data_IF_242205006278
#
_entry.id   IF_242205006278
#
_cell.length_a   1.000
_cell.length_b   1.000
_cell.length_c   1.000
_cell.angle_alpha   90.00
_cell.angle_beta   90.00
_cell.angle_gamma   90.00
#
_symmetry.space_group_name_H-M   'P 1'
#
loop_
_entity.id
_entity.type
_entity.pdbx_description
1 polymer ?
#
# COMPACT_ATOMS: atom_id res chain seq x y z
N UNK A 1 -22.35 32.30 -11.11
CA UNK A 1 -21.66 30.69 -10.62
C UNK A 1 -20.55 30.57 -10.29
N UNK A 2 -19.93 30.65 -8.64
CA UNK A 2 -18.68 31.39 -8.39
C UNK A 2 -17.54 29.66 -8.91
N UNK A 3 -16.45 30.74 -9.86
CA UNK A 3 -15.22 29.20 -9.28
C UNK A 3 -15.24 28.97 -7.88
N UNK A 4 -14.88 27.88 -7.83
CA UNK A 4 -14.44 27.33 -6.44
C UNK A 4 -13.05 26.86 -6.74
N UNK A 5 -12.07 27.36 -6.56
CA UNK A 5 -10.42 27.50 -6.21
C UNK A 5 -10.21 26.02 -6.29
N UNK A 6 -9.44 25.31 -7.37
CA UNK A 6 -9.30 24.02 -7.55
C UNK A 6 -8.41 23.47 -6.53
N UNK A 7 -7.66 24.02 -5.45
CA UNK A 7 -7.41 24.04 -4.47
C UNK A 7 -8.69 23.16 -3.39
N UNK A 8 -9.69 24.30 -3.68
CA UNK A 8 -10.90 23.47 -2.45
C UNK A 8 -11.14 22.06 -2.95
N UNK A 9 -11.28 21.74 -4.45
CA UNK A 9 -11.54 20.50 -5.22
C UNK A 9 -10.94 19.12 -4.85
N UNK A 10 -9.52 19.93 -5.27
CA UNK A 10 -8.35 18.73 -4.81
C UNK A 10 -8.37 18.35 -3.52
N UNK A 11 -8.57 19.38 -2.27
CA UNK A 11 -8.74 18.78 -1.39
C UNK A 11 -10.33 17.87 -0.59
N UNK A 12 -11.10 18.40 -1.39
CA UNK A 12 -12.50 17.43 -1.37
C UNK A 12 -12.49 16.05 -1.78
N UNK A 13 -11.54 16.19 -2.54
CA UNK A 13 -11.45 14.54 -2.92
C UNK A 13 -10.38 13.76 -2.16
N UNK A 14 -9.39 14.63 -1.53
CA UNK A 14 -8.41 14.06 -0.39
C UNK A 14 -9.28 13.74 0.80
N UNK A 15 -10.53 14.67 1.15
CA UNK A 15 -11.22 14.46 2.31
C UNK A 15 -12.11 13.28 2.11
N UNK A 16 -12.13 12.77 0.56
CA UNK A 16 -13.02 11.39 0.29
C UNK A 16 -12.66 10.11 0.69
N UNK A 17 -10.93 10.08 0.99
CA UNK A 17 -10.15 9.31 1.30
C UNK A 17 -9.35 9.31 2.68
N UNK A 18 -10.51 9.90 3.82
CA UNK A 18 -9.61 10.26 5.33
C UNK A 18 -9.35 8.50 5.52
N UNK A 19 -8.13 8.79 6.04
CA UNK A 19 -7.34 7.34 6.88
C UNK A 19 -7.67 7.11 8.55
N UNK A 20 -7.92 6.90 9.05
CA UNK A 20 -7.97 7.26 10.57
C UNK A 20 -7.19 6.54 11.71
N UNK A 21 -6.86 6.52 12.76
CA UNK A 21 -5.86 6.00 13.44
C UNK A 21 -5.91 4.62 13.77
N UNK A 22 -8.06 4.22 14.02
CA UNK A 22 -8.63 2.98 13.85
C UNK A 22 -8.43 1.69 12.73
N UNK A 23 -8.15 2.44 11.73
CA UNK A 23 -7.94 1.58 10.46
C UNK A 23 -6.58 0.96 10.70
N UNK A 24 -5.46 2.41 11.11
CA UNK A 24 -3.77 2.29 10.99
C UNK A 24 -3.99 0.66 12.56
N UNK A 25 -4.60 0.75 13.23
CA UNK A 25 -4.57 -0.50 14.19
C UNK A 25 -4.86 -0.98 14.13
N UNK A 26 -5.54 -1.72 12.83
CA UNK A 26 -6.24 -3.16 12.63
C UNK A 26 -4.98 -3.55 11.70
N UNK A 27 -4.39 -2.42 10.56
CA UNK A 27 -3.12 -2.78 10.36
C UNK A 27 -1.98 -3.54 11.04
N UNK A 28 -1.60 -3.17 11.84
CA UNK A 28 -1.04 -3.14 13.36
C UNK A 28 -1.49 -4.52 13.81
N UNK A 29 -2.43 -4.58 13.72
CA UNK A 29 -2.71 -5.81 14.97
C UNK A 29 -2.99 -6.97 14.06
N UNK A 30 -3.25 -6.78 12.50
CA UNK A 30 -2.84 -8.03 11.95
C UNK A 30 -1.75 -8.14 11.16
N UNK A 31 -0.95 -7.50 11.03
CA UNK A 31 0.73 -7.68 10.91
C UNK A 31 1.25 -9.01 12.49
N UNK A 32 1.01 -7.75 13.22
CA UNK A 32 1.35 -8.64 14.39
C UNK A 32 1.00 -9.81 14.67
N UNK A 33 -0.63 -10.02 14.34
CA UNK A 33 -1.30 -11.80 14.25
C UNK A 33 -0.58 -12.72 13.39
N UNK A 34 -0.23 -11.99 12.14
CA UNK A 34 0.82 -12.90 11.47
C UNK A 34 1.51 -13.52 11.66
N UNK A 35 2.63 -12.67 12.85
CA UNK A 35 3.87 -12.81 12.98
C UNK A 35 3.68 -13.65 14.29
N UNK A 36 2.21 -13.94 15.20
CA UNK A 36 2.01 -15.10 16.03
C UNK A 36 1.73 -16.05 15.35
N UNK A 37 0.80 -16.50 14.45
CA UNK A 37 0.56 -17.94 13.46
C UNK A 37 1.64 -19.10 13.56
N UNK A 38 2.59 -18.84 13.36
CA UNK A 38 3.59 -20.22 13.31
C UNK A 38 3.68 -20.53 14.53
N UNK A 39 3.91 -19.28 16.27
CA UNK A 39 4.45 -20.26 16.97
C UNK A 39 3.09 -20.69 17.91
N UNK A 40 2.17 -19.96 17.12
CA UNK A 40 0.46 -20.41 17.38
C UNK A 40 0.36 -22.05 17.08
N UNK A 41 1.05 -22.05 15.93
CA UNK A 41 0.33 -23.31 15.23
C UNK A 41 1.83 -24.66 15.65
N UNK A 42 2.63 -24.13 15.99
CA UNK A 42 3.74 -25.00 16.35
C UNK A 42 3.50 -25.48 18.03
N UNK A 43 2.43 -24.88 18.63
CA UNK A 43 2.00 -25.14 19.87
C UNK A 43 0.75 -26.59 19.82
N UNK A 44 -0.08 -26.45 18.70
CA UNK A 44 -1.01 -27.60 18.82
C UNK A 44 -0.60 -28.95 18.35
N UNK A 45 0.29 -29.43 18.34
CA UNK A 45 1.03 -31.10 18.57
C UNK A 45 1.13 -31.14 20.34
N UNK A 46 1.82 -30.40 20.52
CA UNK A 46 1.84 -30.18 22.08
C UNK A 46 0.65 -30.56 22.89
N UNK A 47 -0.67 -29.75 22.32
CA UNK A 47 -1.96 -30.08 22.39
C UNK A 47 -2.30 -31.47 22.75
N UNK A 48 -2.41 -31.96 21.22
CA UNK A 48 -2.27 -33.63 20.97
C UNK A 48 -1.46 -34.72 22.04
N UNK A 49 -0.43 -34.39 22.04
CA UNK A 49 0.54 -35.01 23.27
C UNK A 49 -0.12 -34.90 24.57
N UNK A 50 -0.61 -33.92 25.22
CA UNK A 50 -1.04 -33.38 26.57
C UNK A 50 -2.18 -34.10 26.76
N UNK A 51 -2.85 -34.21 25.68
CA UNK A 51 -4.40 -35.11 25.79
C UNK A 51 -4.49 -36.28 25.76
N UNK A 52 -3.41 -36.58 25.19
CA UNK A 52 -2.99 -38.22 24.82
C UNK A 52 -2.28 -38.38 26.10
N UNK A 53 -1.26 -37.89 26.64
CA UNK A 53 -0.30 -38.43 27.60
C UNK A 53 -1.80 -38.68 29.15
N UNK A 54 -2.78 -37.98 29.29
CA UNK A 54 -4.06 -37.55 29.79
C UNK A 54 -5.37 -39.06 29.40
N UNK A 55 -4.58 -39.83 28.76
CA UNK A 55 -5.61 -40.97 28.26
C UNK A 55 -6.50 -40.88 27.08
N UNK A 56 -6.78 -39.92 26.15
CA UNK A 56 -7.26 -39.46 25.22
C UNK A 56 -7.03 -40.30 24.01
N UNK A 57 -7.39 -40.15 22.92
CA UNK A 57 -6.86 -40.70 21.48
C UNK A 57 -6.52 -39.55 20.60
N UNK A 58 -4.88 -40.08 20.43
CA UNK A 58 -4.38 -39.12 19.65
C UNK A 58 -5.02 -38.32 18.64
N UNK A 59 -5.41 -37.12 18.21
CA UNK A 59 -5.88 -35.84 17.65
C UNK A 59 -4.80 -35.76 16.39
N UNK A 60 -4.82 -35.29 15.05
CA UNK A 60 -4.57 -35.13 14.22
C UNK A 60 -4.60 -34.19 13.22
N UNK A 61 -4.07 -32.73 13.00
CA UNK A 61 -4.32 -31.84 12.53
C UNK A 61 -3.38 -31.94 10.89
N UNK A 62 -4.22 -31.92 9.87
CA UNK A 62 -3.06 -32.02 8.09
C UNK A 62 -2.81 -30.31 8.37
N UNK A 63 -1.64 -30.45 7.71
CA UNK A 63 -0.69 -28.90 7.52
C UNK A 63 -1.46 -28.26 6.55
N UNK A 64 -1.33 -27.19 6.36
CA UNK A 64 -2.33 -26.26 5.12
C UNK A 64 -1.49 -25.20 4.66
N UNK A 65 -0.40 -25.52 3.89
CA UNK A 65 0.40 -24.74 2.99
C UNK A 65 -0.17 -23.13 3.27
N UNK A 66 -1.52 -22.95 3.04
CA UNK A 66 -1.32 -21.73 3.28
C UNK A 66 -0.97 -20.97 4.35
N UNK A 67 -0.70 -21.34 5.08
CA UNK A 67 0.01 -20.84 6.49
C UNK A 67 1.31 -20.04 6.23
N UNK A 68 1.45 -20.89 4.98
CA UNK A 68 3.10 -20.11 4.85
C UNK A 68 3.14 -18.57 4.24
N UNK A 69 2.13 -18.45 3.60
CA UNK A 69 1.82 -16.85 3.44
C UNK A 69 1.82 -16.03 4.37
N UNK A 70 1.54 -16.34 5.61
CA UNK A 70 1.83 -15.14 6.21
C UNK A 70 3.11 -14.92 7.24
N UNK A 71 3.81 -15.31 6.67
CA UNK A 71 5.20 -14.31 6.79
C UNK A 71 5.62 -13.97 5.93
N UNK A 72 5.38 -14.36 5.10
CA UNK A 72 5.43 -13.25 3.57
C UNK A 72 4.06 -11.96 3.65
N UNK A 73 3.11 -11.83 3.72
CA UNK A 73 2.61 -11.17 4.01
C UNK A 73 2.68 -9.95 5.57
N UNK A 74 3.32 -11.12 6.53
CA UNK A 74 3.78 -9.78 7.28
C UNK A 74 4.99 -8.70 7.36
N UNK A 75 5.81 -9.01 6.13
CA UNK A 75 6.75 -8.64 5.69
C UNK A 75 6.43 -7.87 4.85
N UNK A 76 5.40 -7.90 3.96
CA UNK A 76 5.09 -7.33 3.01
C UNK A 76 4.16 -5.88 3.87
N UNK A 77 3.45 -6.33 4.35
CA UNK A 77 2.98 -5.12 5.81
C UNK A 77 3.70 -4.10 6.54
N UNK A 78 4.83 -4.83 6.67
CA UNK A 78 5.84 -4.20 7.43
C UNK A 78 6.49 -3.16 6.45
N UNK A 79 6.92 -3.71 5.51
CA UNK A 79 7.36 -2.97 4.28
C UNK A 79 6.63 -2.39 3.68
N UNK A 80 5.38 -1.74 4.09
CA UNK A 80 4.52 -1.10 2.95
C UNK A 80 4.75 0.06 3.46
N UNK A 81 5.37 0.62 4.32
CA UNK A 81 5.20 1.95 4.56
C UNK A 81 6.53 2.96 4.02
N UNK A 82 7.92 1.68 4.12
CA UNK A 82 9.14 1.64 3.49
C UNK A 82 9.01 2.52 1.82
N UNK A 83 8.43 1.56 1.58
CA UNK A 83 8.19 1.54 -0.18
C UNK A 83 7.33 2.43 -0.66
N UNK A 84 5.85 2.90 0.50
CA UNK A 84 5.62 4.28 0.12
C UNK A 84 6.17 5.38 0.65
N UNK A 85 6.89 5.32 1.38
CA UNK A 85 8.03 6.48 1.21
C UNK A 85 8.65 6.57 0.16
N UNK A 86 9.56 5.98 -0.65
CA UNK A 86 10.33 5.70 -1.27
C UNK A 86 9.65 6.40 -2.59
N UNK A 87 8.48 5.28 -2.86
CA UNK A 87 7.63 6.30 -4.10
C UNK A 87 7.16 7.54 -3.84
N UNK A 88 7.16 8.25 -2.48
CA UNK A 88 6.69 9.76 -2.41
C UNK A 88 7.95 10.55 -2.02
N UNK A 89 9.50 9.72 -1.95
CA UNK A 89 10.57 10.77 -1.97
C UNK A 89 11.19 10.79 -3.68
N UNK A 90 10.61 9.52 -4.70
CA UNK A 90 10.27 9.67 -6.02
C UNK A 90 9.47 10.96 -6.57
N UNK A 91 8.46 10.80 -5.76
CA UNK A 91 7.49 11.84 -6.76
C UNK A 91 7.83 13.12 -6.34
N UNK A 92 8.21 13.64 -4.91
CA UNK A 92 8.90 15.16 -4.83
C UNK A 92 9.89 15.32 -5.55
N UNK A 93 10.91 14.35 -6.43
CA UNK A 93 12.11 14.64 -7.12
C UNK A 93 11.33 15.11 -8.25
N UNK A 94 10.49 14.23 -8.93
CA UNK A 94 9.82 14.35 -10.28
C UNK A 94 9.16 15.81 -10.39
N UNK A 95 8.32 15.64 -9.46
CA UNK A 95 7.42 17.28 -9.18
C UNK A 95 8.22 18.48 -8.99
N UNK A 96 9.63 18.27 -8.18
CA UNK A 96 10.55 19.45 -8.56
C UNK A 96 11.19 19.81 -10.03
N UNK A 97 11.51 18.47 -10.45
CA UNK A 97 12.28 18.77 -11.44
C UNK A 97 10.97 19.27 -13.06
N UNK A 98 10.17 18.90 -12.66
CA UNK A 98 8.97 19.52 -13.62
C UNK A 98 8.42 20.45 -13.60
N UNK A 99 8.57 20.90 -11.68
CA UNK A 99 8.21 22.75 -12.01
C UNK A 99 9.63 23.25 -12.32
N UNK A 100 10.55 23.31 -11.90
CA UNK A 100 11.91 23.68 -12.71
C UNK A 100 11.39 23.99 -14.51
N UNK A 101 11.28 22.43 -15.12
CA UNK A 101 11.15 22.87 -16.15
C UNK A 101 10.02 23.87 -16.59
N UNK A 102 9.25 23.78 -16.50
CA UNK A 102 8.04 24.31 -16.28
C UNK A 102 8.28 25.82 -16.39
N UNK A 103 8.92 26.26 -15.08
CA UNK A 103 9.58 27.43 -14.78
C UNK A 103 10.77 28.50 -16.21
N UNK A 104 11.38 27.43 -16.35
CA UNK A 104 12.66 27.21 -17.34
C UNK A 104 11.58 27.72 -18.85
N UNK A 105 10.62 26.63 -18.94
CA UNK A 105 9.85 26.74 -20.43
C UNK A 105 9.69 28.23 -20.68
N UNK A 106 8.83 29.05 -19.39
CA UNK A 106 8.16 30.34 -19.27
C UNK A 106 9.05 31.24 -19.52
N UNK A 107 10.06 31.33 -18.83
CA UNK A 107 11.36 32.21 -18.78
C UNK A 107 11.73 32.50 -20.43
N UNK A 108 12.59 31.26 -21.33
CA UNK A 108 12.86 31.17 -22.52
C UNK A 108 11.83 31.74 -23.11
N UNK A 109 10.06 31.45 -22.87
CA UNK A 109 8.82 32.00 -23.63
C UNK A 109 9.03 33.64 -23.75
N UNK A 110 9.29 34.00 -22.26
CA UNK A 110 8.97 35.55 -22.21
C UNK A 110 10.25 36.37 -22.86
N UNK A 111 11.64 35.63 -23.28
CA UNK A 111 12.77 36.30 -23.94
C UNK A 111 12.34 35.92 -25.19
N UNK A 112 11.70 35.10 -25.63
CA UNK A 112 11.51 34.86 -27.58
C UNK A 112 10.25 35.40 -28.04
N UNK A 113 9.29 34.10 -28.07
CA UNK A 113 7.85 34.27 -28.27
C UNK A 113 6.93 32.98 -28.55
N UNK A 114 5.82 33.48 -27.79
CA UNK A 114 4.76 32.03 -27.76
C UNK A 114 4.83 31.51 -28.86
N UNK A 115 5.09 31.64 -29.99
CA UNK A 115 5.00 31.13 -31.32
C UNK A 115 6.51 30.15 -31.77
N UNK A 116 7.66 30.38 -30.95
CA UNK A 116 9.22 30.07 -31.36
C UNK A 116 8.88 28.31 -31.38
N UNK A 117 9.10 27.93 -32.61
CA UNK A 117 9.03 26.45 -32.70
C UNK A 117 9.47 25.84 -31.85
N UNK A 118 10.10 24.68 -31.07
CA UNK A 118 10.25 24.02 -30.04
C UNK A 118 11.91 23.26 -30.78
N UNK A 119 11.71 22.93 -32.33
CA UNK A 119 13.25 22.42 -32.85
C UNK A 119 14.56 24.04 -32.63
N UNK A 120 13.78 25.10 -32.76
CA UNK A 120 14.47 26.30 -32.76
C UNK A 120 15.33 26.49 -31.17
N UNK A 121 14.13 25.90 -30.23
CA UNK A 121 14.65 26.15 -28.68
C UNK A 121 16.18 25.28 -28.07
N UNK A 122 17.42 25.76 -27.97
CA UNK A 122 18.28 25.31 -27.63
C UNK A 122 17.98 24.22 -26.19
N UNK A 123 18.23 23.09 -26.38
CA UNK A 123 17.31 21.77 -24.90
C UNK A 123 18.53 22.17 -24.20
N UNK A 124 19.30 22.80 -24.12
CA UNK A 124 20.98 22.82 -23.26
C UNK A 124 20.63 23.90 -22.10
N UNK A 125 19.47 24.78 -22.35
CA UNK A 125 19.35 26.19 -21.78
C UNK A 125 18.36 25.58 -20.22
N UNK A 126 17.75 24.32 -20.53
CA UNK A 126 16.98 23.76 -19.89
C UNK A 126 18.30 22.71 -18.34
N UNK A 127 17.94 23.29 -17.05
CA UNK A 127 18.66 22.59 -16.25
C UNK A 127 18.39 20.74 -16.05
N UNK A 128 17.17 20.37 -16.63
CA UNK A 128 16.95 19.18 -16.76
C UNK A 128 17.93 18.42 -18.10
N UNK A 129 18.70 19.10 -19.23
CA UNK A 129 19.73 18.83 -19.94
C UNK A 129 20.74 18.20 -19.39
N UNK A 130 21.23 18.85 -17.99
CA UNK A 130 21.91 18.46 -16.87
C UNK A 130 22.50 17.28 -16.56
N UNK A 131 20.74 16.26 -16.16
CA UNK A 131 20.74 15.70 -15.72
C UNK A 131 21.77 14.63 -15.40
N UNK A 132 22.11 13.87 -14.71
CA UNK A 132 23.47 12.72 -14.42
C UNK A 132 22.94 11.36 -14.74
N UNK A 133 21.72 11.27 -14.99
CA UNK A 133 20.65 9.79 -15.71
C UNK A 133 20.11 10.33 -16.28
N UNK A 134 19.44 9.41 -17.47
CA UNK A 134 18.59 9.60 -18.06
C UNK A 134 18.19 7.82 -18.38
N UNK A 135 16.76 7.37 -18.70
CA UNK A 135 15.92 6.56 -18.39
C UNK A 135 16.25 5.56 -19.67
N UNK A 136 16.11 6.58 -21.15
CA UNK A 136 16.31 5.95 -21.95
C UNK A 136 18.12 6.43 -22.62
N UNK A 137 18.09 7.37 -23.12
CA UNK A 137 18.88 8.30 -24.14
C UNK A 137 18.86 9.47 -23.66
N UNK A 138 20.21 10.14 -23.60
CA UNK A 138 20.45 11.49 -23.51
C UNK A 138 19.40 12.44 -24.77
N UNK A 139 18.98 13.32 -23.91
CA UNK A 139 18.35 14.22 -25.17
C UNK A 139 19.09 14.70 -26.21
N UNK A 140 18.40 15.23 -27.45
CA UNK A 140 18.96 15.88 -27.93
C UNK A 140 17.84 17.37 -28.83
N UNK A 141 16.93 17.49 -28.15
CA UNK A 141 15.98 18.52 -27.98
C UNK A 141 15.09 18.83 -27.06
N UNK A 142 14.55 19.68 -27.13
CA UNK A 142 13.32 19.91 -26.02
C UNK A 142 12.49 18.61 -26.06
N UNK A 143 11.62 18.45 -27.29
CA UNK A 143 10.49 17.13 -26.79
C UNK A 143 11.34 15.76 -26.16
N UNK A 144 12.75 15.98 -26.34
CA UNK A 144 13.36 14.58 -25.92
C UNK A 144 13.34 14.84 -24.26
N UNK A 145 13.93 15.73 -23.31
CA UNK A 145 13.08 16.44 -22.33
C UNK A 145 11.97 16.30 -21.35
N UNK A 146 10.96 16.44 -22.23
CA UNK A 146 9.61 16.44 -21.99
C UNK A 146 9.52 14.84 -22.13
N UNK A 147 9.92 13.97 -22.82
CA UNK A 147 9.62 12.21 -23.22
C UNK A 147 10.74 12.02 -21.67
N UNK A 148 11.60 12.64 -21.14
CA UNK A 148 12.51 12.04 -20.16
C UNK A 148 11.19 11.96 -18.47
N UNK A 149 10.53 13.83 -18.53
CA UNK A 149 9.94 13.64 -17.80
C UNK A 149 8.83 12.32 -17.89
N UNK A 150 8.00 12.48 -18.69
CA UNK A 150 7.16 11.20 -18.54
C UNK A 150 7.81 9.94 -18.17
N UNK A 151 8.99 9.42 -18.93
CA UNK A 151 9.73 7.72 -18.31
C UNK A 151 9.41 8.27 -16.68
N UNK A 152 10.05 9.44 -16.38
CA UNK A 152 10.29 9.78 -14.35
C UNK A 152 8.80 9.23 -13.90
N UNK A 153 7.68 9.87 -14.79
CA UNK A 153 6.16 9.60 -13.75
C UNK A 153 5.55 8.04 -14.02
N UNK A 154 6.65 7.73 -15.26
CA UNK A 154 6.04 5.93 -15.39
C UNK A 154 7.02 5.16 -14.45
N UNK A 155 7.77 5.63 -13.86
CA UNK A 155 8.33 4.77 -12.94
C UNK A 155 7.22 4.78 -11.80
N UNK A 156 6.97 6.20 -11.42
CA UNK A 156 6.09 5.85 -10.06
C UNK A 156 4.72 5.41 -10.58
N UNK A 157 4.70 5.36 -11.58
CA UNK A 157 3.19 4.65 -12.30
C UNK A 157 3.42 3.00 -11.50
N UNK A 158 4.78 2.50 -11.62
CA UNK A 158 4.86 1.55 -11.72
C UNK A 158 5.08 1.13 -9.94
N UNK A 159 5.44 2.26 -9.60
CA UNK A 159 5.97 1.70 -7.75
C UNK A 159 4.51 1.79 -6.85
N UNK A 160 3.60 2.90 -7.42
CA UNK A 160 2.01 2.62 -7.24
C UNK A 160 1.19 1.48 -7.91
N UNK A 161 1.70 0.75 -8.95
CA UNK A 161 1.11 -0.14 -9.22
C UNK A 161 1.25 -1.67 -8.41
N UNK A 162 2.91 -1.67 -8.05
CA UNK A 162 3.72 -2.88 -6.94
C UNK A 162 2.90 -2.54 -5.31
N UNK A 163 2.58 -1.40 -4.86
CA UNK A 163 1.49 -1.04 -3.84
C UNK A 163 0.21 -1.33 -3.72
N UNK A 164 0.03 -1.57 -4.92
CA UNK A 164 -1.82 -1.63 -4.82
C UNK A 164 -1.74 -3.39 -5.30
N UNK A 165 -1.05 -3.73 -6.29
CA UNK A 165 -0.90 -5.44 -5.86
C UNK A 165 -0.60 -6.05 -4.37
N UNK A 166 0.59 -5.36 -4.13
CA UNK A 166 0.93 -5.73 -2.07
C UNK A 166 -0.44 -6.08 -1.35
N UNK A 167 -1.21 -4.81 -1.40
CA UNK A 167 -2.32 -4.57 -1.00
C UNK A 167 -3.83 -5.68 -1.03
N UNK A 168 -3.72 -6.31 -2.58
CA UNK A 168 -4.98 -6.86 -3.13
C UNK A 168 -3.80 -8.65 -2.70
N UNK A 169 -3.07 -8.90 -3.20
CA UNK A 169 -2.36 -10.04 -2.66
C UNK A 169 -2.43 -10.57 -1.04
N UNK A 170 -2.40 -9.53 0.20
CA UNK A 170 -2.85 -9.63 1.09
C UNK A 170 -3.78 -9.60 1.47
N UNK A 171 -4.64 -9.04 1.40
CA UNK A 171 -6.25 -9.33 1.55
C UNK A 171 -6.36 -10.28 0.59
N UNK A 172 -6.47 -11.18 -0.43
CA UNK A 172 -7.03 -12.17 -0.80
C UNK A 172 -6.75 -13.86 0.04
N UNK A 173 -5.15 -13.56 -0.03
CA UNK A 173 -4.68 -14.87 0.84
C UNK A 173 -5.03 -14.52 2.31
N UNK A 174 -5.68 -13.68 2.71
CA UNK A 174 -6.16 -13.29 4.59
C UNK A 174 -7.57 -14.02 4.33
N UNK A 175 -8.35 -14.29 3.52
CA UNK A 175 -9.81 -15.06 3.36
C UNK A 175 -9.13 -16.75 3.29
N UNK A 176 -8.31 -17.13 2.91
CA UNK A 176 -7.49 -18.62 3.17
C UNK A 176 -7.40 -18.77 4.50
N UNK A 177 -6.29 -17.27 5.17
CA UNK A 177 -5.87 -17.86 6.04
C UNK A 177 -6.92 -18.04 7.43
N UNK A 178 -7.84 -17.37 7.52
CA UNK A 178 -8.86 -16.80 8.13
C UNK A 178 -9.57 -18.48 7.97
N UNK A 179 -9.58 -19.15 6.89
CA UNK A 179 -10.54 -20.49 6.95
C UNK A 179 -9.57 -21.29 7.77
N UNK A 180 -7.78 -21.17 7.51
CA UNK A 180 -7.25 -22.10 8.31
C UNK A 180 -7.20 -21.98 9.23
N UNK A 181 -7.07 -21.11 9.82
CA UNK A 181 -7.52 -20.51 11.36
C UNK A 181 -8.25 -20.90 11.81
N UNK A 182 -9.15 -20.45 11.69
CA UNK A 182 -10.62 -21.42 12.42
C UNK A 182 -10.98 -22.89 12.19
N UNK A 183 -10.37 -23.43 11.00
CA UNK A 183 -10.50 -25.08 11.40
C UNK A 183 -9.73 -25.35 12.52
N UNK A 184 -8.60 -24.79 12.71
CA UNK A 184 -7.60 -25.53 13.02
C UNK A 184 -7.90 -24.99 15.13
N UNK A 185 -8.40 -23.68 14.41
CA UNK A 185 -8.52 -23.51 16.82
C UNK A 185 -10.27 -23.93 16.77
N UNK A 186 -11.30 -24.73 16.07
CA UNK A 186 -12.06 -25.31 15.95
C UNK A 186 -12.19 -27.17 15.92
N UNK A 187 -10.32 -27.61 15.74
CA UNK A 187 -10.71 -28.85 15.40
C UNK A 187 -10.53 -29.66 17.17
N UNK A 188 -10.88 -30.76 17.21
CA UNK A 188 -11.18 -31.09 18.34
C UNK A 188 -9.54 -31.71 19.02
N UNK A 189 -9.67 -31.54 20.02
CA UNK A 189 -8.22 -31.94 20.70
C UNK A 189 -7.84 -33.05 21.44
N UNK A 190 -8.94 -34.23 20.51
CA UNK A 190 -8.91 -35.57 20.98
C UNK A 190 -9.66 -36.13 19.88
N UNK A 191 -9.86 -37.52 19.34
CA UNK A 191 -10.48 -38.47 18.42
C UNK A 191 -11.81 -38.81 19.40
N UNK A 192 -11.70 -38.88 20.55
CA UNK A 192 -12.88 -39.96 21.57
C UNK A 192 -14.05 -38.42 21.73
N UNK A 193 -13.61 -37.35 21.70
CA UNK A 193 -14.54 -36.04 21.67
C UNK A 193 -14.21 -35.06 20.94
N UNK A 194 -15.91 -34.08 20.95
CA UNK A 194 -16.01 -32.96 20.19
C UNK A 194 -15.32 -31.64 20.60
N UNK A 195 -15.12 -31.64 22.15
CA UNK A 195 -15.01 -31.00 22.90
C UNK A 195 -13.75 -31.39 24.28
N UNK A 196 -12.88 -30.74 24.12
CA UNK A 196 -12.90 -29.44 23.96
C UNK A 196 -11.45 -29.27 22.94
N UNK A 197 -12.14 -28.01 22.35
CA UNK A 197 -11.27 -27.79 21.01
C UNK A 197 -9.62 -27.01 20.72
N UNK A 198 -9.13 -27.30 20.48
CA UNK A 198 -7.66 -26.74 20.36
C UNK A 198 -7.36 -25.16 21.07
N UNK A 199 -8.39 -24.90 20.91
CA UNK A 199 -8.13 -23.10 21.27
C UNK A 199 -8.19 -23.20 22.79
N UNK A 200 -8.93 -24.29 22.97
CA UNK A 200 -9.39 -24.09 24.53
C UNK A 200 -8.26 -24.61 25.19
N UNK A 201 -7.56 -25.90 24.73
CA UNK A 201 -6.30 -26.54 25.32
C UNK A 201 -5.30 -26.09 25.32
N UNK A 202 -5.13 -24.97 24.22
CA UNK A 202 -4.14 -23.65 23.85
C UNK A 202 -3.90 -22.66 25.32
N UNK A 203 -5.38 -22.12 25.88
CA UNK A 203 -5.67 -21.34 26.61
C UNK A 203 -5.36 -22.07 28.31
N UNK A 204 -5.38 -23.48 28.35
CA UNK A 204 -4.87 -24.02 29.40
C UNK A 204 -3.70 -23.99 30.12
N UNK A 205 -2.23 -23.92 29.40
CA UNK A 205 -1.43 -23.59 29.78
C UNK A 205 -0.39 -22.43 29.51
N UNK A 206 0.26 -21.54 30.01
CA UNK A 206 0.47 -20.33 29.73
C UNK A 206 1.81 -20.62 28.59
N UNK A 207 2.46 -21.76 28.58
CA UNK A 207 3.34 -21.87 27.45
C UNK A 207 2.35 -21.94 26.44
N UNK A 208 1.62 -22.58 26.49
CA UNK A 208 0.74 -22.61 24.82
C UNK A 208 -0.67 -21.59 24.41
N UNK A 209 -0.62 -21.03 25.46
CA UNK A 209 -1.11 -19.54 25.01
C UNK A 209 -0.86 -18.68 24.19
N UNK A 210 -1.82 -18.35 22.94
CA UNK A 210 -1.44 -17.36 21.68
C UNK A 210 -0.91 -15.65 22.52
N UNK A 211 0.20 -15.37 21.96
CA UNK A 211 0.07 -13.98 22.15
C UNK A 211 -0.84 -13.57 21.40
N UNK A 212 -1.60 -12.62 22.18
CA UNK A 212 -3.03 -11.49 21.82
C UNK A 212 -2.91 -10.49 22.78
N UNK A 213 -3.17 -9.18 21.95
CA UNK A 213 -3.28 -8.13 22.81
C UNK A 213 -5.34 -7.45 23.18
N UNK A 214 -5.15 -8.53 23.92
CA UNK A 214 -6.60 -8.83 24.35
C UNK A 214 -6.55 -8.80 25.96
N UNK A 215 -7.27 -8.01 26.20
CA UNK A 215 -8.18 -8.03 28.02
C UNK A 215 -9.23 -9.38 28.20
N UNK A 216 -8.79 -10.39 28.97
CA UNK A 216 -9.68 -11.06 28.70
C UNK A 216 -10.47 -11.27 29.75
N UNK A 217 -11.80 -11.42 29.65
CA UNK A 217 -13.04 -10.94 30.80
C UNK A 217 -12.94 -11.99 32.07
N UNK A 218 -12.27 -13.30 31.75
CA UNK A 218 -11.91 -14.07 32.59
C UNK A 218 -10.86 -15.10 32.34
N UNK A 219 -10.31 -15.82 33.77
CA UNK A 219 -9.52 -16.42 33.59
C UNK A 219 -10.07 -18.09 32.91
N UNK A 220 -11.34 -18.56 33.30
CA UNK A 220 -11.74 -19.99 32.43
C UNK A 220 -11.00 -20.00 30.81
N UNK A 221 -9.97 -20.73 30.73
CA UNK A 221 -9.74 -21.19 29.31
C UNK A 221 -10.80 -21.25 27.91
N UNK A 222 -12.09 -21.45 28.10
CA UNK A 222 -12.87 -21.79 27.39
C UNK A 222 -13.79 -20.59 26.83
N UNK A 223 -14.25 -19.05 27.93
CA UNK A 223 -14.48 -17.93 27.76
C UNK A 223 -13.12 -17.14 26.54
N UNK A 224 -12.06 -17.21 27.52
CA UNK A 224 -10.81 -16.89 26.35
C UNK A 224 -10.34 -17.02 25.32
N UNK A 225 -10.66 -18.61 24.77
CA UNK A 225 -10.71 -19.01 23.58
C UNK A 225 -11.89 -18.62 22.79
N UNK A 226 -13.38 -18.13 23.50
CA UNK A 226 -13.87 -17.96 22.57
C UNK A 226 -13.69 -16.40 22.42
N UNK A 227 -13.45 -15.46 23.32
CA UNK A 227 -12.83 -13.77 23.24
C UNK A 227 -12.08 -13.70 21.95
N UNK A 228 -11.08 -14.51 22.25
CA UNK A 228 -9.66 -15.09 21.24
C UNK A 228 -10.08 -14.56 19.99
N UNK A 229 -11.59 -16.02 19.30
CA UNK A 229 -11.53 -16.02 18.14
C UNK A 229 -12.32 -15.06 17.54
N UNK A 230 -13.51 -14.67 18.65
CA UNK A 230 -13.84 -13.46 18.09
C UNK A 230 -13.18 -12.02 17.91
N UNK A 231 -12.38 -12.21 18.32
CA UNK A 231 -11.78 -10.65 18.38
C UNK A 231 -10.76 -10.71 16.98
N UNK A 232 -9.85 -12.05 16.50
CA UNK A 232 -9.47 -12.25 15.54
C UNK A 232 -10.57 -12.43 14.09
N UNK A 233 -11.60 -13.11 14.31
CA UNK A 233 -12.55 -12.91 13.44
C UNK A 233 -12.68 -11.25 13.31
N UNK A 234 -12.87 -10.37 13.89
CA UNK A 234 -13.19 -9.46 14.16
C UNK A 234 -11.83 -8.77 13.16
N UNK A 235 -10.83 -9.09 13.59
CA UNK A 235 -9.64 -8.44 12.72
C UNK A 235 -9.83 -8.64 11.65
N UNK A 236 -9.91 -9.69 10.78
CA UNK A 236 -10.38 -10.02 9.16
C UNK A 236 -11.29 -9.45 8.57
N UNK A 237 -12.04 -8.71 9.58
CA UNK A 237 -13.34 -8.12 8.98
C UNK A 237 -12.78 -6.41 8.54
N UNK A 238 -12.02 -6.63 9.97
CA UNK A 238 -11.50 -4.55 9.72
C UNK A 238 -10.64 -4.53 8.48
N UNK A 239 -9.21 -5.87 8.36
CA UNK A 239 -8.69 -5.94 7.64
C UNK A 239 -8.98 -5.96 6.59
N UNK A 240 -10.35 -6.58 5.66
CA UNK A 240 -10.87 -6.37 4.58
C UNK A 240 -11.57 -5.08 4.32
N UNK A 241 -11.99 -4.41 5.34
CA UNK A 241 -12.39 -2.96 4.65
C UNK A 241 -10.88 -2.01 5.20
N UNK A 242 -10.27 -2.46 5.53
CA UNK A 242 -9.44 -1.29 5.51
C UNK A 242 -8.43 -1.42 4.18
N UNK A 243 -8.17 -2.66 3.47
CA UNK A 243 -7.36 -3.30 2.48
C UNK A 243 -8.27 -2.45 0.99
N UNK A 244 -9.69 -2.80 1.24
CA UNK A 244 -10.70 -2.31 0.25
C UNK A 244 -10.56 -0.60 0.40
N UNK A 245 -10.44 0.16 1.11
CA UNK A 245 -10.29 1.97 1.19
C UNK A 245 -8.81 1.69 0.57
N UNK A 246 -7.70 1.25 1.26
CA UNK A 246 -6.77 1.64 0.54
C UNK A 246 -6.14 1.20 -0.93
N UNK A 247 -6.70 0.34 -1.12
CA UNK A 247 -6.70 -0.52 -2.98
C UNK A 247 -7.60 0.53 -3.67
N UNK A 248 -9.06 1.43 -3.04
CA UNK A 248 -9.69 2.53 -3.79
C UNK A 248 -8.55 2.92 -3.99
N UNK A 249 -8.30 3.88 -2.87
CA UNK A 249 -7.10 4.93 -2.66
C UNK A 249 -6.50 4.67 -3.95
N UNK A 250 -5.61 3.59 -4.15
CA UNK A 250 -4.62 3.55 -4.99
C UNK A 250 -4.51 3.34 -6.11
N UNK A 251 -5.70 2.79 -6.73
CA UNK A 251 -6.50 2.78 -7.64
C UNK A 251 -6.49 4.29 -8.44
N UNK A 252 -7.12 5.24 -7.51
CA UNK A 252 -7.43 6.59 -7.85
C UNK A 252 -5.87 7.24 -8.30
N UNK A 253 -5.09 7.20 -7.08
CA UNK A 253 -3.40 7.69 -7.25
C UNK A 253 -2.82 7.12 -8.68
N UNK A 254 -3.35 5.97 -9.00
CA UNK A 254 -2.80 4.78 -10.68
C UNK A 254 -3.70 6.19 -11.62
N UNK A 255 -5.04 5.92 -11.56
CA UNK A 255 -5.41 6.92 -12.43
C UNK A 255 -4.49 7.97 -12.75
N UNK A 256 -4.36 8.83 -11.49
CA UNK A 256 -3.76 10.50 -11.41
C UNK A 256 -2.36 10.34 -12.12
N UNK A 257 -1.66 9.69 -12.07
CA UNK A 257 -0.25 9.16 -12.70
C UNK A 257 -0.24 8.73 -13.61
N UNK A 258 -1.32 7.75 -14.46
CA UNK A 258 -1.57 7.71 -15.62
C UNK A 258 -2.15 8.63 -16.38
N UNK A 259 -2.88 9.73 -16.30
CA UNK A 259 -3.35 10.61 -16.41
C UNK A 259 -1.81 11.82 -16.84
N UNK A 260 -0.95 12.12 -15.88
CA UNK A 260 0.44 12.75 -15.52
C UNK A 260 1.11 12.24 -17.22
N UNK A 261 1.45 10.86 -16.98
CA UNK A 261 1.98 10.46 -17.91
C UNK A 261 1.52 10.54 -19.49
N UNK A 262 0.29 10.65 -19.77
CA UNK A 262 -0.38 10.66 -20.79
C UNK A 262 0.03 12.51 -21.09
N UNK A 263 -0.55 13.40 -20.60
CA UNK A 263 0.01 14.86 -20.66
C UNK A 263 0.79 15.03 -20.76
N UNK A 264 1.53 14.42 -20.18
CA UNK A 264 3.39 14.70 -20.58
C UNK A 264 3.86 14.35 -22.34
N UNK A 265 3.28 13.12 -22.74
CA UNK A 265 3.40 12.34 -23.94
C UNK A 265 2.44 13.51 -24.82
N UNK A 266 1.52 13.86 -24.38
CA UNK A 266 0.83 14.90 -25.31
C UNK A 266 1.70 16.39 -25.51
N UNK A 267 2.08 16.49 -24.46
CA UNK A 267 3.47 18.40 -24.31
C UNK A 267 4.50 17.61 -25.05
N UNK A 268 4.97 16.70 -25.05
CA UNK A 268 6.05 16.04 -26.42
C UNK A 268 5.53 16.53 -27.41
N UNK A 269 4.37 16.09 -27.82
CA UNK A 269 4.11 16.09 -29.48
C UNK A 269 3.81 17.58 -30.09
N UNK A 270 3.69 19.00 -29.34
CA UNK A 270 3.49 20.01 -29.72
C UNK A 270 4.40 20.85 -30.46
N UNK A 271 3.83 21.95 -30.92
CA UNK A 271 5.10 22.34 -31.74
C UNK A 271 6.01 23.66 -31.29
N UNK A 272 5.02 24.36 -30.56
CA UNK A 272 5.48 25.52 -30.23
C UNK A 272 5.83 26.03 -28.26
N UNK A 273 6.42 26.84 -28.07
CA UNK A 273 6.60 27.28 -26.73
C UNK A 273 5.38 27.52 -25.94
N UNK A 274 4.54 28.33 -26.59
CA UNK A 274 3.10 28.43 -26.32
C UNK A 274 1.95 27.64 -25.76
N UNK A 275 2.02 26.38 -26.85
CA UNK A 275 1.47 25.36 -26.65
C UNK A 275 1.79 24.11 -25.34
N UNK A 276 2.96 24.41 -25.30
CA UNK A 276 4.41 23.40 -24.36
C UNK A 276 3.80 24.23 -22.86
N UNK A 277 4.18 25.38 -22.80
CA UNK A 277 3.84 25.72 -21.63
C UNK A 277 1.94 25.63 -20.83
N UNK A 278 1.17 25.88 -21.59
CA UNK A 278 -0.16 25.35 -21.55
C UNK A 278 -0.26 24.06 -20.97
N UNK A 279 0.34 23.16 -21.41
CA UNK A 279 0.10 21.30 -21.17
C UNK A 279 1.56 21.53 -20.33
N UNK A 280 2.41 22.23 -19.81
CA UNK A 280 3.16 22.15 -18.31
C UNK A 280 2.50 22.71 -17.44
N UNK A 281 1.49 23.62 -17.74
CA UNK A 281 0.88 24.26 -16.09
C UNK A 281 -0.16 23.38 -15.66
N UNK A 282 -1.10 22.58 -16.87
CA UNK A 282 -1.82 21.34 -16.23
C UNK A 282 -1.46 20.68 -15.88
N UNK A 283 -0.30 19.82 -16.11
CA UNK A 283 0.37 18.93 -15.86
C UNK A 283 1.21 19.03 -14.58
N UNK A 284 1.67 20.31 -14.02
CA UNK A 284 1.77 20.53 -12.97
C UNK A 284 1.00 20.44 -11.68
N UNK A 285 -0.17 21.46 -12.12
CA UNK A 285 -1.68 21.16 -10.83
C UNK A 285 -1.59 19.48 -11.04
N UNK A 286 -2.07 19.12 -11.64
CA UNK A 286 -2.24 17.23 -11.53
C UNK A 286 -1.30 16.72 -10.69
N UNK A 287 0.49 16.88 -10.60
CA UNK A 287 1.50 16.48 -10.04
C UNK A 287 1.20 16.91 -8.90
N UNK A 288 1.25 18.41 -8.46
CA UNK A 288 1.38 18.36 -7.38
C UNK A 288 -0.24 18.34 -6.57
N UNK A 289 -1.53 17.01 -7.52
CA UNK A 289 -2.62 16.68 -6.37
C UNK A 289 -1.80 14.96 -6.40
N UNK A 290 -1.32 14.90 -7.00
CA UNK A 290 -0.81 13.05 -6.83
C UNK A 290 0.24 13.16 -6.12
N UNK A 291 1.37 14.26 -5.85
CA UNK A 291 2.07 14.39 -4.30
C UNK A 291 1.23 14.76 -3.24
N UNK A 292 0.31 15.31 -3.05
CA UNK A 292 -0.39 15.39 -1.77
C UNK A 292 -1.19 14.19 -1.59
N UNK A 293 -1.88 13.26 -2.69
CA UNK A 293 -2.59 12.21 -1.86
C UNK A 293 -1.21 10.88 -1.65
N UNK A 294 0.17 11.14 -2.28
CA UNK A 294 1.33 10.22 -1.62
C UNK A 294 1.53 10.57 -0.11
N UNK A 295 1.58 11.73 -0.19
CA UNK A 295 1.92 12.59 1.30
C UNK A 295 1.00 12.47 2.48
N UNK A 296 -0.63 12.27 1.99
CA UNK A 296 -1.33 11.22 2.86
C UNK A 296 -1.59 10.31 3.15
N UNK A 297 -1.05 9.37 2.11
CA UNK A 297 -0.76 8.03 2.27
C UNK A 297 0.58 7.07 3.49
N UNK A 298 1.24 7.75 3.12
CA UNK A 298 2.99 8.57 3.72
C UNK A 298 2.73 8.61 5.46
N UNK A 299 2.16 9.83 5.30
CA UNK A 299 1.56 10.71 7.05
C UNK A 299 0.69 9.46 7.95
N UNK A 300 -0.23 8.59 6.93
CA UNK A 300 -0.96 7.44 7.94
C UNK A 300 -0.12 6.61 8.04
N UNK A 301 0.64 5.73 6.93
CA UNK A 301 1.52 4.89 7.37
C UNK A 301 2.68 5.05 8.41
N UNK A 302 3.19 6.05 8.89
CA UNK A 302 4.51 6.65 9.75
C UNK A 302 3.95 6.65 11.10
N UNK A 303 2.44 6.98 11.02
CA UNK A 303 2.12 6.93 12.47
C UNK A 303 1.23 5.64 13.17
#
# INVERSE_FOLDING_TARGET
MGDMPAASLSFMKTLAYEFSTTQRRVLDRYTSFLGSLHPTFNNIPLVFERRRASGHQLAVLASDSRLNNASFNARYLQEFWQRTEEARCLCSTYVADLAAFTTETLEITRNTSRNEPLSQVDFKLYSLSRSPTWRLFPPTDVPDLVHELALRFSSLRAAIGQLKYTIVEVHDESFGLKSVFGRAMDHRSCQCHTQPAVVEELFREARTTPVWDVAYSSADPVVRAAEYKADVAALFNGLASVSSHINVFLEETGLRIDMLFYDLLRAERVSKLGELNFHLAATQEGADEFMTMLDHLESWLRK
#
